data_IF_075154028789
#
_entry.id   IF_075154028789
#
_cell.length_a   1.000
_cell.length_b   1.000
_cell.length_c   1.000
_cell.angle_alpha   90.00
_cell.angle_beta   90.00
_cell.angle_gamma   90.00
#
_symmetry.space_group_name_H-M   'P 1'
#
loop_
_entity.id
_entity.type
_entity.pdbx_description
1 polymer ?
#
# COMPACT_ATOMS: atom_id res chain seq x y z
N UNK A 1 -10.67 -8.78 35.75
CA UNK A 1 -9.97 -8.57 34.77
C UNK A 1 -10.48 -9.70 33.10
N UNK A 2 -10.97 -8.60 32.35
CA UNK A 2 -11.03 -9.22 30.93
C UNK A 2 -10.06 -9.00 30.04
N UNK A 3 -9.25 -10.29 29.75
CA UNK A 3 -8.13 -10.24 28.95
C UNK A 3 -8.66 -9.88 27.46
N UNK A 4 -8.61 -8.44 27.10
CA UNK A 4 -8.83 -8.39 25.34
C UNK A 4 -7.78 -8.78 24.70
N UNK A 5 -7.42 -9.91 23.98
CA UNK A 5 -7.05 -10.92 23.09
C UNK A 5 -7.43 -9.76 21.98
N UNK A 6 -6.47 -8.88 21.45
CA UNK A 6 -6.26 -8.15 20.21
C UNK A 6 -6.55 -8.91 19.18
N UNK A 7 -7.00 -9.88 18.57
CA UNK A 7 -6.60 -10.84 17.43
C UNK A 7 -6.43 -10.17 16.57
N UNK A 8 -5.00 -10.44 16.28
CA UNK A 8 -4.01 -10.16 15.42
C UNK A 8 -4.69 -10.88 13.87
N UNK A 9 -5.35 -10.01 13.48
CA UNK A 9 -5.66 -10.40 12.14
C UNK A 9 -4.66 -9.71 11.39
N UNK A 10 -4.22 -10.23 10.60
CA UNK A 10 -2.97 -9.75 9.41
C UNK A 10 -4.00 -8.43 8.82
N UNK A 11 -3.21 -7.08 9.07
CA UNK A 11 -4.12 -6.50 8.11
C UNK A 11 -3.40 -7.02 6.57
N UNK A 12 -4.66 -7.67 6.55
CA UNK A 12 -4.73 -7.92 4.88
C UNK A 12 -4.77 -6.70 4.10
N UNK A 13 -3.21 -6.37 3.67
CA UNK A 13 -3.48 -4.94 2.60
C UNK A 13 -5.13 -5.43 1.59
N UNK A 14 -6.18 -4.91 1.54
CA UNK A 14 -6.91 -5.31 1.40
C UNK A 14 -7.12 -4.64 -0.11
N UNK A 15 -5.90 -3.65 -0.74
CA UNK A 15 -5.80 -3.15 -1.88
C UNK A 15 -4.77 -3.45 -2.71
N UNK A 16 -3.69 -4.53 -1.89
CA UNK A 16 -2.67 -4.88 -2.43
C UNK A 16 -1.56 -3.63 -2.80
N UNK A 17 -1.73 -2.39 -2.29
CA UNK A 17 -0.83 -1.51 -2.79
C UNK A 17 0.52 -1.58 -2.67
N UNK A 18 1.19 -2.39 -1.45
CA UNK A 18 2.45 -2.61 -1.72
C UNK A 18 3.12 -3.59 -2.90
N UNK A 19 1.91 -4.56 -3.03
CA UNK A 19 2.34 -5.38 -4.49
C UNK A 19 2.18 -4.92 -5.80
N UNK A 20 1.14 -3.75 -6.29
CA UNK A 20 1.04 -2.88 -7.11
C UNK A 20 2.08 -1.77 -7.38
N UNK A 21 2.44 -1.63 -6.33
CA UNK A 21 4.06 -0.57 -6.35
C UNK A 21 4.92 -1.49 -7.06
N UNK A 22 5.36 -2.47 -6.54
CA UNK A 22 6.46 -3.40 -7.04
C UNK A 22 6.32 -3.23 -8.13
N UNK A 23 4.88 -3.57 -9.52
CA UNK A 23 4.67 -3.88 -10.39
C UNK A 23 4.68 -2.83 -11.15
N UNK A 24 4.59 -1.20 -10.72
CA UNK A 24 5.07 -0.06 -11.25
C UNK A 24 6.37 -0.32 -11.16
N UNK A 25 6.89 -0.06 -10.50
CA UNK A 25 8.87 -0.22 -9.93
C UNK A 25 9.18 -1.08 -11.21
N UNK A 26 8.58 -1.76 -11.73
CA UNK A 26 9.25 -2.84 -12.85
C UNK A 26 8.98 -2.52 -14.34
N UNK A 27 7.91 -1.65 -14.51
CA UNK A 27 7.42 -1.14 -15.71
C UNK A 27 8.41 0.92 -15.77
N UNK A 28 9.07 1.09 -15.24
CA UNK A 28 9.96 2.34 -14.80
C UNK A 28 10.06 3.14 -15.94
N UNK A 29 10.14 2.05 -17.04
CA UNK A 29 10.46 2.36 -19.00
C UNK A 29 8.76 3.35 -19.36
N UNK A 30 7.96 2.25 -18.98
CA UNK A 30 6.19 2.77 -19.02
C UNK A 30 5.97 3.82 -18.60
N UNK A 31 5.87 3.66 -17.15
CA UNK A 31 5.61 4.33 -16.03
C UNK A 31 6.47 5.18 -15.17
N UNK A 32 7.23 6.65 -15.58
CA UNK A 32 8.33 7.20 -15.31
C UNK A 32 7.63 6.86 -13.99
N UNK A 33 8.50 7.22 -12.15
CA UNK A 33 8.77 8.05 -11.27
C UNK A 33 7.87 9.31 -10.53
N UNK A 34 7.89 9.99 -12.13
CA UNK A 34 7.50 11.46 -12.42
C UNK A 34 6.26 11.70 -12.64
N UNK A 35 5.69 10.11 -13.05
CA UNK A 35 4.00 10.20 -13.18
C UNK A 35 3.25 10.70 -12.43
N UNK A 36 1.91 11.14 -13.14
CA UNK A 36 0.70 11.10 -11.59
C UNK A 36 0.53 9.97 -11.30
N UNK A 37 0.86 8.80 -12.29
CA UNK A 37 -0.17 7.24 -11.07
C UNK A 37 1.43 6.93 -9.66
N UNK A 38 2.08 6.70 -10.31
CA UNK A 38 3.48 6.54 -9.36
C UNK A 38 3.08 7.11 -7.88
N UNK A 39 3.03 8.99 -8.39
CA UNK A 39 2.50 9.63 -7.45
C UNK A 39 1.62 9.39 -6.51
N UNK A 40 0.59 9.04 -6.83
CA UNK A 40 -1.07 8.54 -6.04
C UNK A 40 -0.83 7.40 -6.01
N UNK A 41 0.02 6.26 -6.13
CA UNK A 41 0.17 4.70 -5.82
C UNK A 41 1.33 5.52 -4.47
N UNK A 42 1.97 5.85 -4.33
CA UNK A 42 2.75 6.55 -3.28
C UNK A 42 2.32 7.21 -1.82
N UNK A 43 1.38 8.16 -2.32
CA UNK A 43 0.32 8.62 -1.49
C UNK A 43 -1.10 7.63 -1.31
N UNK A 44 -1.31 6.98 -1.77
CA UNK A 44 -2.36 5.59 -0.99
C UNK A 44 -1.08 4.61 -0.05
N UNK A 45 0.23 4.70 -0.09
CA UNK A 45 0.97 4.11 0.62
C UNK A 45 1.14 4.04 1.96
N UNK A 46 1.47 5.64 1.94
CA UNK A 46 1.60 6.24 2.79
C UNK A 46 0.58 6.62 4.39
N UNK A 47 -1.10 6.91 3.41
CA UNK A 47 -2.22 7.04 3.78
C UNK A 47 -2.61 5.41 3.90
N UNK A 48 -2.32 4.64 4.14
CA UNK A 48 -2.40 3.38 4.38
C UNK A 48 -3.33 2.77 5.68
N UNK A 49 -2.53 3.66 6.79
CA UNK A 49 -3.07 3.78 8.20
C UNK A 49 -4.07 4.95 8.65
N UNK A 50 -4.65 5.90 7.78
CA UNK A 50 -5.06 7.00 8.11
C UNK A 50 -6.87 6.34 7.82
N UNK A 51 -7.28 5.24 8.91
CA UNK A 51 -8.86 4.92 8.43
C UNK A 51 -9.61 5.22 9.17
#
# INVERSE_FOLDING_TARGET
MSQVTFSLTPIIDPYGIPQAIKVLDSLSEEVPEASLLYFFSMKLLINKDKR
#
